data_IF_096588434635
#
_entry.id   IF_096588434635
#
_cell.length_a   1.000
_cell.length_b   1.000
_cell.length_c   1.000
_cell.angle_alpha   90.00
_cell.angle_beta   90.00
_cell.angle_gamma   90.00
#
_symmetry.space_group_name_H-M   'P 1'
#
loop_
_entity.id
_entity.type
_entity.pdbx_description
1 polymer ?
#
# COMPACT_ATOMS: atom_id res chain seq x y z
N UNK A 1 -31.03 -1.12 -11.08
CA UNK A 1 -29.77 0.03 -10.46
C UNK A 1 -28.95 -1.31 -10.21
N UNK A 2 -28.39 -1.21 -11.09
CA UNK A 2 -26.99 -2.01 -10.72
C UNK A 2 -26.02 -0.98 -11.01
N UNK A 3 -25.42 -1.11 -10.15
CA UNK A 3 -23.93 0.02 -10.13
C UNK A 3 -23.08 -1.12 -11.12
N UNK A 4 -22.58 -0.06 -12.39
CA UNK A 4 -21.78 -0.66 -13.17
C UNK A 4 -20.32 -1.43 -12.24
N UNK A 5 -20.04 -2.87 -12.38
CA UNK A 5 -18.56 -2.94 -11.42
C UNK A 5 -17.72 -1.84 -11.62
N UNK A 6 -16.72 -1.80 -10.30
CA UNK A 6 -15.84 -1.35 -10.63
C UNK A 6 -14.67 -1.23 -11.71
N UNK A 7 -14.53 -0.35 -12.54
CA UNK A 7 -13.25 -0.84 -13.67
C UNK A 7 -12.27 -0.85 -12.73
N UNK A 8 -11.70 -1.53 -13.39
CA UNK A 8 -10.46 -1.98 -12.80
C UNK A 8 -9.17 -1.21 -13.39
N UNK A 9 -9.07 -0.68 -14.07
CA UNK A 9 -8.41 0.21 -14.76
C UNK A 9 -7.81 1.46 -13.64
N UNK A 10 -9.54 1.85 -13.25
CA UNK A 10 -9.28 3.09 -12.26
C UNK A 10 -8.72 2.78 -10.89
N UNK A 11 -9.44 1.59 -10.58
CA UNK A 11 -8.59 1.23 -8.97
C UNK A 11 -7.19 1.17 -9.51
N UNK A 12 -6.75 0.34 -10.19
CA UNK A 12 -5.23 0.13 -10.71
C UNK A 12 -4.49 1.77 -10.77
N UNK A 13 -5.04 2.53 -11.24
CA UNK A 13 -4.42 3.85 -11.46
C UNK A 13 -4.69 4.54 -10.50
N UNK A 14 -5.12 4.29 -9.64
CA UNK A 14 -5.78 4.93 -7.82
C UNK A 14 -4.54 4.38 -6.98
N UNK A 15 -3.98 3.11 -7.15
CA UNK A 15 -3.21 2.06 -6.71
C UNK A 15 -1.91 2.91 -6.94
N UNK A 16 -1.50 2.95 -8.35
CA UNK A 16 -0.25 3.36 -8.96
C UNK A 16 0.17 4.87 -7.92
N UNK A 17 -0.78 5.57 -8.28
CA UNK A 17 -0.73 6.55 -7.71
C UNK A 17 -0.18 6.84 -6.42
N UNK A 18 -1.09 6.56 -5.31
CA UNK A 18 -0.82 6.30 -4.14
C UNK A 18 0.75 5.30 -3.47
N UNK A 19 0.80 4.14 -4.57
CA UNK A 19 2.20 4.02 -3.89
C UNK A 19 3.35 5.13 -4.30
N UNK A 20 3.42 5.43 -5.66
CA UNK A 20 4.28 6.10 -5.88
C UNK A 20 4.56 7.12 -4.63
N UNK A 21 3.43 7.73 -4.41
CA UNK A 21 3.46 8.82 -3.11
C UNK A 21 4.50 8.48 -2.54
N UNK A 22 3.79 7.10 -1.48
CA UNK A 22 4.05 6.70 -0.44
C UNK A 22 4.98 5.68 -0.13
N UNK A 23 5.58 5.01 -0.86
CA UNK A 23 6.59 4.00 -0.75
C UNK A 23 8.03 4.04 -0.28
N UNK A 24 8.03 4.97 -0.31
CA UNK A 24 9.33 5.56 -0.24
C UNK A 24 9.28 5.54 2.01
N UNK A 25 7.95 6.31 2.19
CA UNK A 25 7.97 6.49 4.06
C UNK A 25 7.54 4.81 4.30
N UNK A 26 7.02 3.75 3.87
CA UNK A 26 6.91 2.47 3.87
C UNK A 26 8.46 1.49 3.73
N UNK A 27 9.11 1.77 2.57
CA UNK A 27 10.77 1.27 2.92
C UNK A 27 11.25 1.83 4.57
N UNK A 28 11.51 3.33 5.00
CA UNK A 28 11.91 4.12 5.41
C UNK A 28 11.56 3.26 7.02
N UNK A 29 9.85 2.68 6.95
CA UNK A 29 9.41 2.82 8.59
C UNK A 29 10.16 0.87 8.27
N UNK A 30 9.98 0.49 7.41
CA UNK A 30 10.26 -1.07 7.48
C UNK A 30 11.78 -1.50 7.78
N UNK A 31 12.75 -0.22 7.20
CA UNK A 31 14.20 -0.19 7.44
C UNK A 31 14.56 -0.17 9.03
N UNK A 32 13.48 1.31 9.64
CA UNK A 32 13.76 1.29 10.92
C UNK A 32 13.50 0.60 11.69
N UNK A 33 12.54 -0.29 11.64
CA UNK A 33 12.05 -1.24 12.74
C UNK A 33 13.03 -2.55 12.18
N UNK A 34 13.75 -2.94 11.16
CA UNK A 34 13.94 -4.06 10.89
C UNK A 34 15.78 -3.97 11.11
N UNK A 35 16.37 -3.06 10.55
CA UNK A 35 17.24 -2.38 10.65
C UNK A 35 18.27 -3.15 9.37
N UNK A 36 17.46 -3.75 7.98
CA UNK A 36 17.70 -4.08 7.36
C UNK A 36 17.10 -3.98 5.60
N UNK A 37 18.15 -3.53 4.80
CA UNK A 37 17.27 -2.64 3.90
C UNK A 37 16.52 -3.93 2.74
N UNK A 38 17.18 -5.32 2.66
CA UNK A 38 16.52 -6.07 2.34
C UNK A 38 15.09 -6.81 2.64
N UNK A 39 15.04 -6.79 4.24
CA UNK A 39 13.64 -7.00 4.95
C UNK A 39 12.81 -5.77 4.60
N UNK A 40 13.36 -4.73 4.62
CA UNK A 40 12.35 -3.74 4.44
C UNK A 40 11.79 -3.49 2.77
N UNK A 41 12.59 -4.12 1.87
CA UNK A 41 11.51 -4.60 0.65
C UNK A 41 10.99 -5.05 0.22
N UNK A 42 11.23 -6.49 1.14
CA UNK A 42 10.34 -7.90 0.96
C UNK A 42 8.99 -7.04 1.88
N UNK A 43 8.93 -6.60 2.72
CA UNK A 43 7.78 -5.90 3.91
C UNK A 43 6.77 -4.97 2.50
N UNK A 44 7.61 -4.08 1.89
CA UNK A 44 7.15 -3.29 0.78
C UNK A 44 6.52 -3.70 -0.37
N UNK A 45 7.03 -5.05 -0.48
CA UNK A 45 6.06 -5.90 -1.64
C UNK A 45 4.65 -5.95 -1.39
N UNK A 46 4.83 -6.91 0.15
CA UNK A 46 3.64 -6.97 0.94
C UNK A 46 2.77 -6.71 0.79
N UNK A 47 2.99 -5.24 1.25
CA UNK A 47 2.23 -3.88 1.41
C UNK A 47 1.59 -3.83 0.36
N UNK A 48 2.50 -3.48 -0.85
CA UNK A 48 1.83 -3.40 -2.42
C UNK A 48 1.40 -4.29 -3.06
N UNK A 49 1.17 -5.55 -2.65
CA UNK A 49 0.14 -6.12 -2.78
C UNK A 49 -1.19 -6.34 -2.18
N UNK A 50 -1.03 -6.13 -1.03
CA UNK A 50 -2.86 -6.25 -0.18
C UNK A 50 -2.92 -4.42 -0.74
N UNK A 51 -2.38 -3.55 -1.06
CA UNK A 51 -2.78 -2.34 -1.60
C UNK A 51 -3.68 -2.52 -2.92
N UNK A 52 -3.19 -3.37 -3.62
CA UNK A 52 -3.76 -3.93 -4.87
C UNK A 52 -5.21 -4.48 -4.96
N UNK A 53 -4.79 -5.82 -3.89
CA UNK A 53 -6.41 -6.26 -3.44
C UNK A 53 -6.94 -5.33 -2.89
N UNK A 54 -7.00 -4.26 -1.79
CA UNK A 54 -7.64 -3.63 -1.54
C UNK A 54 -8.87 -2.00 -2.23
N UNK A 55 -9.32 -2.10 -1.90
CA UNK A 55 -10.71 -1.37 -2.32
C UNK A 55 -10.15 0.13 -2.40
N UNK A 56 -9.62 0.37 -3.32
CA UNK A 56 -9.48 1.97 -3.17
C UNK A 56 -10.07 3.06 -2.28
N UNK A 57 -11.54 3.00 -3.28
CA UNK A 57 -13.15 3.96 -2.50
C UNK A 57 -13.42 3.38 -1.19
N UNK A 58 -12.65 2.67 -0.78
CA UNK A 58 -13.13 2.05 0.78
C UNK A 58 -11.79 3.07 1.67
N UNK A 59 -10.58 3.18 1.27
CA UNK A 59 -9.54 3.73 2.12
C UNK A 59 -9.99 5.32 2.30
N UNK A 60 -10.32 5.65 3.19
CA UNK A 60 -10.39 6.96 3.71
C UNK A 60 -8.91 7.81 4.13
N UNK A 61 -7.99 7.16 4.37
CA UNK A 61 -6.23 7.90 4.93
C UNK A 61 -5.40 6.40 3.98
N UNK A 62 -5.26 6.89 2.96
CA UNK A 62 -4.13 5.59 2.08
C UNK A 62 -3.13 5.50 3.06
N UNK A 63 -2.32 6.79 3.30
CA UNK A 63 -1.26 6.92 4.17
C UNK A 63 -1.09 6.01 5.53
N UNK A 64 -1.98 6.52 6.33
CA UNK A 64 -2.48 5.91 7.65
C UNK A 64 -2.53 4.16 7.71
N UNK A 65 -3.35 3.81 6.86
CA UNK A 65 -3.57 2.81 5.96
C UNK A 65 -2.25 1.43 5.79
N UNK A 66 -0.95 2.09 5.11
CA UNK A 66 0.32 1.98 4.85
C UNK A 66 0.82 1.80 5.50
N UNK A 67 0.88 2.71 6.53
CA UNK A 67 1.89 2.72 8.21
C UNK A 67 1.43 1.72 9.01
N UNK A 68 -0.06 1.73 8.66
CA UNK A 68 -0.43 0.45 9.51
C UNK A 68 -0.24 -1.10 9.30
N UNK A 69 -0.37 -0.74 7.78
CA UNK A 69 0.25 -2.39 7.47
C UNK A 69 1.49 -2.19 7.49
N UNK A 70 2.15 -1.77 7.05
CA UNK A 70 3.95 -1.80 7.65
C UNK A 70 4.34 -2.18 9.24
N UNK A 71 3.98 -1.45 9.98
CA UNK A 71 4.23 -1.51 11.34
C UNK A 71 3.46 -2.89 12.20
N UNK A 72 2.72 -3.83 11.45
CA UNK A 72 2.04 -4.66 11.46
C UNK A 72 2.91 -6.26 11.14
N UNK A 73 3.83 -5.72 10.17
CA UNK A 73 4.16 -6.50 9.35
C UNK A 73 6.15 -6.44 10.28
N UNK A 74 6.36 -5.49 10.32
CA UNK A 74 7.48 -5.44 11.47
C UNK A 74 7.98 -5.96 13.05
#
# INVERSE_FOLDING_TARGET
>A
MTSPPPNPDSNASGVESAWLEHHQRVLNIGYRMLSSVTDAEDVAQDVYARLTEAEMDEIDDVLGWLVTVTSRMC
#
